data_IF_493105228618
#
_entry.id   IF_493105228618
#
_cell.length_a   1.000
_cell.length_b   1.000
_cell.length_c   1.000
_cell.angle_alpha   90.00
_cell.angle_beta   90.00
_cell.angle_gamma   90.00
#
_symmetry.space_group_name_H-M   'P 1'
#
loop_
_entity.id
_entity.type
_entity.pdbx_description
1 polymer ?
#
# COMPACT_ATOMS: atom_id res chain seq x y z
N UNK A 1 -10.98 6.04 -21.20
CA UNK A 1 -11.65 7.18 -21.71
C UNK A 1 -12.08 8.39 -20.68
N UNK A 2 -11.65 8.77 -19.48
CA UNK A 2 -11.94 9.51 -18.56
C UNK A 2 -10.92 10.36 -18.42
N UNK A 3 -9.50 9.69 -19.29
CA UNK A 3 -8.16 10.71 -18.84
C UNK A 3 -7.38 10.37 -17.73
N UNK A 4 -7.72 9.02 -16.58
CA UNK A 4 -7.36 9.01 -15.37
C UNK A 4 -6.03 7.81 -15.68
N UNK A 5 -5.79 7.27 -16.34
CA UNK A 5 -5.27 6.53 -16.89
C UNK A 5 -4.21 6.98 -17.66
N UNK A 6 -2.89 6.14 -17.43
CA UNK A 6 -1.73 6.82 -18.71
C UNK A 6 -1.40 5.95 -19.78
N UNK A 7 -1.24 6.14 -21.19
CA UNK A 7 -1.01 4.95 -22.12
C UNK A 7 -0.41 4.04 -21.56
N UNK A 8 0.81 4.11 -20.35
CA UNK A 8 1.78 2.95 -20.17
C UNK A 8 1.39 3.16 -18.65
N UNK A 9 0.66 2.35 -17.80
CA UNK A 9 0.46 1.65 -16.90
C UNK A 9 1.54 1.18 -15.90
N UNK A 10 2.48 0.98 -16.45
CA UNK A 10 3.43 -0.24 -15.79
C UNK A 10 3.56 0.57 -14.55
N UNK A 11 3.83 1.54 -14.08
CA UNK A 11 4.43 2.64 -12.69
C UNK A 11 3.02 2.10 -11.86
N UNK A 12 1.50 2.44 -12.53
CA UNK A 12 0.94 2.73 -11.12
C UNK A 12 0.42 0.68 -10.83
N UNK A 13 0.63 0.07 -12.01
CA UNK A 13 0.27 -1.14 -11.94
C UNK A 13 1.29 -1.99 -10.95
N UNK A 14 2.83 -1.47 -11.05
CA UNK A 14 4.06 -1.91 -10.36
C UNK A 14 3.94 -1.88 -9.13
N UNK A 15 3.42 -0.74 -8.69
CA UNK A 15 3.42 -0.13 -7.55
C UNK A 15 4.49 0.99 -7.20
N UNK A 16 5.28 1.55 -8.67
CA UNK A 16 6.55 1.97 -8.12
C UNK A 16 5.67 3.73 -8.15
N UNK A 17 4.81 4.11 -8.74
CA UNK A 17 4.11 5.40 -8.57
C UNK A 17 3.86 5.99 -7.18
N UNK A 18 2.89 4.61 -6.68
CA UNK A 18 2.65 4.74 -5.15
C UNK A 18 3.98 5.09 -3.73
N UNK A 19 4.89 3.82 -4.56
CA UNK A 19 6.22 3.78 -3.65
C UNK A 19 6.94 5.11 -3.67
N UNK A 20 6.91 5.60 -4.58
CA UNK A 20 7.75 6.84 -5.13
C UNK A 20 7.38 7.81 -4.27
N UNK A 21 5.89 8.45 -4.00
CA UNK A 21 5.21 8.91 -3.26
C UNK A 21 5.19 8.76 -1.37
N UNK A 22 5.52 7.61 -1.24
CA UNK A 22 5.64 7.24 -0.15
C UNK A 22 6.75 7.97 0.39
N UNK A 23 7.97 7.45 -0.35
CA UNK A 23 9.39 7.84 -0.15
C UNK A 23 9.16 9.16 0.54
N UNK A 24 8.49 9.92 -1.13
CA UNK A 24 8.66 11.32 -0.10
C UNK A 24 8.11 11.60 1.03
N UNK A 25 6.97 11.55 1.22
CA UNK A 25 6.47 11.67 2.42
C UNK A 25 6.96 10.80 3.65
N UNK A 26 7.46 10.30 3.34
CA UNK A 26 8.44 9.04 4.89
C UNK A 26 9.41 10.24 5.21
N UNK A 27 10.28 11.13 3.69
CA UNK A 27 10.88 11.84 3.74
C UNK A 27 10.72 12.91 4.86
N UNK A 28 10.00 13.60 4.23
CA UNK A 28 9.11 14.80 5.17
C UNK A 28 8.79 14.54 6.61
N UNK A 29 8.40 13.53 6.81
CA UNK A 29 7.91 12.87 8.10
C UNK A 29 9.17 12.57 9.11
N UNK A 30 9.93 12.30 8.66
CA UNK A 30 11.11 11.79 9.29
C UNK A 30 12.47 12.42 9.51
N UNK A 31 12.55 13.26 8.55
CA UNK A 31 13.68 14.30 8.28
C UNK A 31 15.11 14.44 7.68
N UNK A 32 14.67 12.61 6.65
CA UNK A 32 15.59 12.23 5.96
C UNK A 32 15.58 11.43 4.80
N UNK A 33 16.39 10.90 3.57
CA UNK A 33 15.82 9.93 2.68
C UNK A 33 16.00 8.34 2.72
N UNK A 34 14.86 8.14 2.26
CA UNK A 34 14.88 6.61 2.39
C UNK A 34 15.43 5.78 0.95
N UNK A 35 16.09 5.44 0.86
CA UNK A 35 17.03 4.70 -0.72
C UNK A 35 15.61 3.94 -1.36
N UNK A 36 15.72 4.04 -2.25
CA UNK A 36 14.86 3.16 -3.55
C UNK A 36 14.89 2.03 -3.21
N UNK A 37 16.08 1.84 -3.06
CA UNK A 37 16.57 0.14 -2.94
C UNK A 37 16.38 -0.74 -1.70
N UNK A 38 15.41 0.11 -0.69
CA UNK A 38 15.48 -0.32 0.82
C UNK A 38 13.99 -0.23 0.56
N UNK A 39 13.22 0.29 0.11
CA UNK A 39 11.62 -0.15 -0.30
C UNK A 39 11.29 -1.33 -1.08
N UNK A 40 10.40 -1.87 -0.36
CA UNK A 40 9.60 -3.33 -0.89
C UNK A 40 8.47 -2.58 -1.30
N UNK A 41 8.60 -3.14 -2.88
CA UNK A 41 7.56 -2.87 -3.56
C UNK A 41 6.75 -4.29 -4.36
N UNK A 42 5.54 -4.04 -4.49
CA UNK A 42 4.83 -5.52 -4.88
C UNK A 42 3.68 -4.62 -6.00
N UNK A 43 3.59 -5.23 -6.93
CA UNK A 43 2.59 -4.60 -7.67
C UNK A 43 0.91 -5.40 -7.61
N UNK A 44 0.46 -4.74 -8.15
CA UNK A 44 -1.29 -5.43 -8.24
C UNK A 44 -1.27 -6.81 -9.27
N UNK A 45 0.18 -6.85 -10.65
CA UNK A 45 0.01 -7.55 -11.40
C UNK A 45 -0.64 -9.02 -11.09
N UNK A 46 0.24 -9.11 -9.92
CA UNK A 46 -0.06 -11.27 -9.03
C UNK A 46 -1.44 -11.10 -8.95
N UNK A 47 -2.26 -10.02 -8.75
CA UNK A 47 -3.60 -10.32 -7.72
C UNK A 47 -4.68 -10.70 -8.62
N UNK A 48 -5.09 -11.83 -8.48
CA UNK A 48 -5.93 -12.88 -9.26
C UNK A 48 -7.19 -12.53 -8.71
N UNK A 49 -8.61 -12.71 -9.69
CA UNK A 49 -10.09 -12.50 -9.24
C UNK A 49 -10.46 -13.14 -8.09
N UNK A 50 -9.72 -14.10 -8.19
CA UNK A 50 -10.35 -15.35 -7.59
C UNK A 50 -9.61 -14.98 -5.77
N UNK A 51 -8.29 -14.06 -5.59
CA UNK A 51 -7.62 -13.29 -4.75
C UNK A 51 -9.39 -12.36 -3.91
N UNK A 52 -9.45 -11.45 -4.93
CA UNK A 52 -10.13 -10.36 -4.14
C UNK A 52 -11.81 -11.06 -4.00
N UNK A 53 -12.25 -12.21 -4.78
CA UNK A 53 -13.46 -13.09 -4.25
C UNK A 53 -13.08 -13.02 -3.24
N UNK A 54 -12.20 -13.95 -2.62
CA UNK A 54 -12.05 -14.81 -1.36
C UNK A 54 -11.57 -13.87 -0.50
N UNK A 55 -11.12 -12.58 -0.87
CA UNK A 55 -10.53 -11.35 0.73
C UNK A 55 -12.36 -10.78 0.55
N UNK A 56 -13.13 -10.55 0.11
CA UNK A 56 -14.68 -10.27 -0.03
C UNK A 56 -14.97 -10.90 0.99
N UNK A 57 -15.27 -12.70 0.67
CA UNK A 57 -16.08 -13.38 1.43
C UNK A 57 -15.36 -13.35 3.22
N UNK A 58 -14.06 -13.14 3.37
CA UNK A 58 -13.17 -12.97 4.76
C UNK A 58 -13.64 -11.19 5.13
N UNK A 59 -14.24 -10.27 4.26
CA UNK A 59 -14.69 -8.78 4.74
C UNK A 59 -14.25 -8.06 4.74
N UNK A 60 -12.90 -8.00 3.62
CA UNK A 60 -11.69 -7.36 3.41
C UNK A 60 -12.01 -6.91 1.81
N UNK A 61 -11.72 -5.60 1.59
CA UNK A 61 -11.30 -5.21 0.47
C UNK A 61 -10.09 -5.13 -0.25
N UNK A 62 -9.42 -5.44 -1.23
CA UNK A 62 -7.83 -5.49 -1.69
C UNK A 62 -7.41 -4.04 -2.43
N UNK A 63 -6.39 -3.77 -1.94
CA UNK A 63 -5.92 -2.38 -2.18
C UNK A 63 -4.36 -2.41 -2.34
N UNK A 64 -4.04 -1.24 -3.54
CA UNK A 64 -2.66 -1.30 -3.57
C UNK A 64 -2.05 -0.35 -2.02
N UNK A 65 -1.40 -0.31 -1.23
CA UNK A 65 -1.85 0.43 0.14
C UNK A 65 0.15 0.83 -0.07
N UNK A 66 0.69 1.68 0.35
CA UNK A 66 1.87 2.05 0.77
C UNK A 66 1.99 2.38 2.31
N UNK A 67 2.57 1.98 3.25
CA UNK A 67 2.53 1.92 4.76
C UNK A 67 4.08 2.52 4.97
N UNK A 68 4.41 3.83 5.97
CA UNK A 68 5.22 4.02 6.50
C UNK A 68 5.24 3.75 7.90
N UNK A 69 5.92 3.16 8.10
CA UNK A 69 6.40 3.12 9.93
C UNK A 69 7.62 3.45 10.71
N UNK A 70 7.74 4.07 11.57
CA UNK A 70 9.20 3.82 12.38
C UNK A 70 8.85 2.75 13.23
N UNK A 71 9.94 2.15 13.59
CA UNK A 71 10.04 1.63 14.90
C UNK A 71 10.48 2.58 16.27
N UNK A 72 11.20 1.81 17.37
CA UNK A 72 11.22 2.24 18.57
C UNK A 72 12.80 2.96 18.71
N UNK A 73 13.51 1.85 17.58
CA UNK A 73 14.92 2.43 17.24
C UNK A 73 15.20 3.53 15.99
N UNK A 74 13.95 4.17 15.70
CA UNK A 74 14.02 5.36 14.57
C UNK A 74 14.25 4.79 13.22
N UNK A 75 14.01 3.80 13.29
CA UNK A 75 14.48 2.65 11.71
C UNK A 75 12.69 3.10 10.84
N UNK A 76 13.10 3.34 10.00
CA UNK A 76 11.51 3.59 9.40
C UNK A 76 11.43 2.45 8.05
N UNK A 77 10.42 1.62 7.97
CA UNK A 77 9.80 1.14 7.15
C UNK A 77 9.15 1.65 5.70
N UNK A 78 9.40 1.32 4.58
CA UNK A 78 8.56 1.87 3.49
C UNK A 78 8.34 0.41 2.92
N UNK A 79 7.12 0.58 2.76
CA UNK A 79 6.79 -0.40 1.34
C UNK A 79 5.40 0.02 1.13
N UNK A 80 5.00 -0.33 -0.37
CA UNK A 80 4.04 -0.70 -1.27
C UNK A 80 3.61 -2.13 -1.44
N UNK A 81 2.65 -2.31 -0.96
CA UNK A 81 2.10 -3.83 -1.61
C UNK A 81 0.42 -3.70 -1.43
N UNK A 82 -0.13 -4.96 -2.26
CA UNK A 82 -1.60 -5.48 -2.48
C UNK A 82 -1.85 -5.56 -0.81
N UNK A 83 -2.53 -5.04 -0.35
CA UNK A 83 -2.93 -5.28 0.84
C UNK A 83 -4.83 -5.05 1.25
N UNK A 84 -5.17 -6.27 2.46
CA UNK A 84 -6.04 -6.51 2.47
C UNK A 84 -6.55 -5.73 4.02
N UNK A 85 -7.78 -4.80 3.41
CA UNK A 85 -8.82 -3.79 4.34
C UNK A 85 -10.16 -4.30 4.91
N UNK A 86 -10.19 -4.08 6.21
CA UNK A 86 -11.70 -4.68 6.54
C UNK A 86 -12.33 -3.54 5.65
N UNK A 87 -13.46 -4.33 5.07
CA UNK A 87 -14.21 -3.40 5.05
C UNK A 87 -15.00 -2.04 5.17
N UNK A 88 -14.94 -2.20 6.59
CA UNK A 88 -15.28 -1.59 7.78
C UNK A 88 -13.97 -0.04 7.58
N UNK A 89 -13.05 0.14 7.07
CA UNK A 89 -11.48 0.59 6.96
C UNK A 89 -11.57 2.26 6.39
N UNK A 90 -11.40 3.01 6.18
CA UNK A 90 -12.02 4.08 5.31
C UNK A 90 -11.19 4.42 4.01
N UNK A 91 -9.88 3.94 4.31
CA UNK A 91 -9.45 3.32 2.91
C UNK A 91 -9.80 2.58 2.15
N UNK A 92 -10.40 1.39 2.52
CA UNK A 92 -11.29 0.37 1.56
C UNK A 92 -12.03 0.84 0.67
N UNK A 93 -12.97 2.13 1.42
CA UNK A 93 -14.11 2.90 0.09
C UNK A 93 -13.27 4.07 -0.83
N UNK A 94 -12.22 4.08 -0.66
CA UNK A 94 -11.41 4.77 -1.63
C UNK A 94 -11.39 4.15 -2.67
N UNK A 95 -11.99 5.37 -4.18
CA UNK A 95 -12.66 4.13 -5.48
C UNK A 95 -11.99 5.38 -6.60
N UNK A 96 -12.22 5.03 -7.94
CA UNK A 96 -11.97 6.06 -8.71
C UNK A 96 -10.33 6.81 -8.76
N UNK A 97 -10.85 7.69 -8.97
CA UNK A 97 -9.77 8.84 -9.22
C UNK A 97 -9.42 9.39 -7.84
N UNK A 98 -9.95 9.49 -6.27
CA UNK A 98 -9.97 9.34 -5.76
C UNK A 98 -8.58 8.76 -4.63
N UNK A 99 -7.76 9.31 -3.75
CA UNK A 99 -6.33 8.99 -3.02
C UNK A 99 -6.57 9.35 -1.96
N UNK A 100 -6.41 8.59 -1.07
CA UNK A 100 -6.49 8.82 0.65
C UNK A 100 -4.93 8.64 0.91
N UNK A 101 -4.54 9.52 2.25
CA UNK A 101 -3.77 9.32 3.10
C UNK A 101 -3.89 9.21 4.42
N UNK A 102 -3.91 8.46 4.96
CA UNK A 102 -4.07 8.22 6.24
C UNK A 102 -3.04 8.36 7.39
N UNK A 103 -2.93 9.30 8.20
CA UNK A 103 -2.03 9.70 9.16
C UNK A 103 -2.45 9.21 10.60
N UNK A 104 -1.50 8.78 11.01
CA UNK A 104 -1.90 8.40 12.52
C UNK A 104 -0.86 9.18 13.81
N UNK A 105 -1.48 9.84 13.91
CA UNK A 105 -0.27 11.00 14.83
C UNK A 105 -0.26 10.42 16.39
N UNK A 106 0.07 10.60 17.43
CA UNK A 106 0.53 10.26 18.85
C UNK A 106 -0.39 10.69 19.62
N UNK A 107 -0.82 12.05 19.69
CA UNK A 107 -1.69 13.05 19.93
C UNK A 107 -3.36 13.22 19.66
N UNK A 108 -3.37 13.72 18.30
CA UNK A 108 -4.46 14.23 17.37
C UNK A 108 -5.07 12.58 17.00
N UNK A 109 -4.24 11.06 16.79
CA UNK A 109 -4.97 10.37 16.56
C UNK A 109 -4.75 10.17 14.93
N UNK A 110 -6.19 9.47 14.10
CA UNK A 110 -6.20 9.23 13.13
C UNK A 110 -6.78 10.83 12.11
N UNK A 111 -5.90 11.06 11.32
CA UNK A 111 -6.35 12.04 10.17
C UNK A 111 -6.47 11.39 8.87
N UNK A 112 -7.22 12.11 8.08
CA UNK A 112 -7.85 11.49 6.64
C UNK A 112 -7.46 12.80 5.98
N UNK A 113 -6.82 12.65 5.08
CA UNK A 113 -6.66 13.72 3.40
C UNK A 113 -6.94 12.91 2.52
N UNK A 114 -8.07 13.15 2.18
CA UNK A 114 -9.00 12.56 1.13
C UNK A 114 -9.14 13.77 -0.06
N UNK A 115 -8.83 13.37 -1.47
CA UNK A 115 -8.97 14.37 -2.62
C UNK A 115 -8.40 13.69 -4.01
N UNK A 116 -8.73 14.23 -5.46
CA UNK A 116 -8.47 13.61 -6.27
C UNK A 116 -7.14 13.73 -6.75
N UNK A 117 -6.40 12.32 -6.56
CA UNK A 117 -5.25 12.75 -7.31
C UNK A 117 -5.13 12.33 -8.59
N UNK A 118 -6.13 11.96 -9.46
CA UNK A 118 -5.50 12.08 -11.29
C UNK A 118 -6.09 12.82 -11.81
N UNK A 119 -5.86 13.68 -12.77
CA UNK A 119 -6.61 13.98 -14.35
C UNK A 119 -6.10 15.59 -13.95
N UNK A 120 -6.75 16.03 -15.33
CA UNK A 120 -5.81 17.58 -16.02
C UNK A 120 -6.19 18.71 -15.13
N UNK A 121 -7.06 18.60 -14.64
CA UNK A 121 -7.52 19.95 -13.83
C UNK A 121 -6.50 20.14 -11.69
N UNK A 122 -6.79 18.77 -11.32
CA UNK A 122 -6.20 18.69 -10.00
C UNK A 122 -4.77 18.72 -10.43
N UNK A 123 -3.74 18.26 -11.85
CA UNK A 123 -2.57 18.19 -11.42
C UNK A 123 -2.38 19.55 -11.97
N UNK A 124 -2.87 20.72 -12.98
CA UNK A 124 -2.71 21.70 -12.99
C UNK A 124 -2.68 22.79 -11.85
N UNK A 125 -4.42 22.33 -11.21
CA UNK A 125 -4.22 23.51 -9.96
C UNK A 125 -3.15 23.35 -8.83
N UNK A 126 -2.41 22.67 -8.39
CA UNK A 126 -1.14 21.44 -7.87
C UNK A 126 -0.04 22.57 -8.41
N UNK A 127 -0.14 22.21 -9.80
CA UNK A 127 1.44 22.90 -10.18
C UNK A 127 1.28 24.44 -10.03
N UNK A 128 0.40 25.22 -10.24
CA UNK A 128 0.05 26.44 -10.15
C UNK A 128 0.16 26.90 -8.53
N UNK A 129 -0.63 25.94 -7.80
CA UNK A 129 -0.13 26.63 -6.38
C UNK A 129 1.38 26.12 -5.93
N UNK A 130 1.89 25.19 -6.19
CA UNK A 130 3.28 25.21 -6.41
C UNK A 130 4.45 26.48 -6.46
N UNK A 131 3.70 26.92 -7.95
CA UNK A 131 4.52 28.06 -8.58
C UNK A 131 4.45 29.71 -7.74
N UNK A 132 3.14 29.74 -7.32
CA UNK A 132 2.65 30.57 -6.22
C UNK A 132 3.34 30.71 -5.15
N UNK A 133 3.86 29.96 -4.23
CA UNK A 133 4.68 29.25 -3.07
C UNK A 133 5.87 29.79 -3.41
N UNK A 134 6.49 28.90 -4.72
CA UNK A 134 7.90 28.95 -4.94
C UNK A 134 8.23 30.81 -5.34
N UNK A 135 7.38 31.88 -6.10
CA UNK A 135 7.11 32.93 -6.14
C UNK A 135 7.23 33.83 -4.76
N UNK A 136 6.31 33.66 -3.90
CA UNK A 136 6.14 33.66 -3.05
C UNK A 136 7.34 34.19 -1.42
N UNK A 137 7.83 32.78 -1.69
CA UNK A 137 9.23 32.08 -0.84
C UNK A 137 10.28 33.03 -1.56
N UNK A 138 10.48 33.72 -2.73
CA UNK A 138 11.90 34.16 -3.82
C UNK A 138 11.55 35.69 -3.33
N UNK A 139 10.75 36.27 -3.27
CA UNK A 139 9.69 37.67 -3.14
C UNK A 139 10.37 37.99 -1.78
N UNK A 140 9.23 37.21 -0.39
CA UNK A 140 9.42 37.19 0.76
C UNK A 140 10.14 36.48 1.67
N UNK A 141 11.01 36.03 1.03
CA UNK A 141 12.23 35.55 1.75
C UNK A 141 11.58 33.92 2.91
N UNK A 142 10.70 33.95 2.26
CA UNK A 142 10.32 32.66 3.19
C UNK A 142 11.35 31.38 3.42
N UNK A 143 11.22 30.81 4.96
CA UNK A 143 12.38 29.54 4.71
C UNK A 143 11.24 28.26 4.73
N UNK A 144 11.71 27.78 3.88
CA UNK A 144 10.94 26.45 3.75
C UNK A 144 11.30 25.47 4.96
N UNK A 145 10.49 25.25 5.89
CA UNK A 145 11.06 24.13 6.64
C UNK A 145 11.04 22.42 6.29
N UNK A 146 10.75 22.48 5.30
CA UNK A 146 10.39 20.51 4.52
C UNK A 146 11.33 20.04 3.98
N UNK A 147 12.64 20.79 3.36
CA UNK A 147 13.39 20.42 2.38
C UNK A 147 14.19 19.57 3.42
N UNK A 148 14.66 17.94 3.37
CA UNK A 148 15.54 17.03 3.87
C UNK A 148 16.58 17.21 2.34
N UNK A 149 18.11 17.55 2.87
CA UNK A 149 19.06 17.98 2.33
C UNK A 149 19.67 16.39 1.64
N UNK A 150 19.89 16.79 0.10
CA UNK A 150 20.34 15.77 -0.69
C UNK A 150 21.35 14.48 -0.03
N UNK A 151 21.33 13.55 0.10
CA UNK A 151 22.69 13.00 0.58
C UNK A 151 22.41 12.52 2.02
N UNK A 152 21.30 13.08 2.55
CA UNK A 152 20.74 13.08 4.19
C UNK A 152 20.17 11.72 4.21
N UNK A 153 21.12 10.03 4.54
CA UNK A 153 20.26 9.02 4.40
C UNK A 153 19.49 8.31 5.90
N UNK A 154 18.37 8.17 6.17
CA UNK A 154 18.36 7.37 7.58
C UNK A 154 18.17 5.73 7.39
N UNK A 155 18.19 5.55 8.43
CA UNK A 155 18.13 3.64 8.19
C UNK A 155 16.50 3.71 8.53
N UNK A 156 16.73 2.51 7.40
CA UNK A 156 15.58 1.83 6.12
C UNK A 156 15.57 0.49 7.40
N UNK A 157 14.07 0.23 7.58
CA UNK A 157 13.74 -1.17 7.92
C UNK A 157 13.57 -2.11 7.19
N UNK A 158 13.90 -3.09 6.76
CA UNK A 158 14.04 -4.40 5.66
C UNK A 158 12.53 -5.13 6.03
N UNK A 159 11.87 -5.69 5.33
CA UNK A 159 10.80 -6.18 4.91
C UNK A 159 10.76 -7.72 5.85
N UNK A 160 11.69 -7.98 5.67
CA UNK A 160 11.73 -9.55 6.42
C UNK A 160 11.64 -9.35 8.00
N UNK A 161 12.19 -7.93 8.52
CA UNK A 161 11.90 -7.77 10.06
C UNK A 161 10.32 -7.01 10.12
N UNK A 162 9.74 -7.15 9.30
CA UNK A 162 8.19 -6.81 9.13
C UNK A 162 7.57 -7.92 10.02
N UNK A 163 6.64 -7.82 10.72
CA UNK A 163 5.63 -8.38 11.38
C UNK A 163 4.34 -7.75 11.25
N UNK A 164 3.57 -8.67 9.85
CA UNK A 164 2.35 -8.40 9.71
C UNK A 164 1.45 -9.72 9.50
N UNK A 165 -0.04 -9.18 9.51
CA UNK A 165 -1.17 -10.58 9.01
C UNK A 165 -0.58 -11.05 7.56
N UNK A 166 -0.83 -12.15 6.88
CA UNK A 166 -0.83 -12.15 5.62
C UNK A 166 -2.29 -13.01 5.20
N UNK A 167 -1.75 -12.84 3.48
CA UNK A 167 -3.17 -13.45 3.12
C UNK A 167 -2.55 -14.48 2.35
N UNK A 168 -2.54 -15.85 2.16
CA UNK A 168 -1.60 -17.11 1.76
C UNK A 168 -2.95 -17.87 0.70
N UNK A 169 -2.84 -17.80 -0.41
CA UNK A 169 -3.42 -18.69 -1.27
C UNK A 169 -2.44 -20.28 -1.72
N UNK A 170 -3.12 -21.37 -1.35
CA UNK A 170 -2.44 -21.97 -1.92
C UNK A 170 -3.37 -23.00 -2.57
N UNK A 171 -2.68 -23.92 -3.88
CA UNK A 171 -3.40 -24.44 -4.70
C UNK A 171 -2.83 -26.01 -4.42
N UNK A 172 -3.07 -26.93 -3.78
CA UNK A 172 -3.26 -28.18 -3.49
C UNK A 172 -4.02 -29.66 -3.92
N UNK A 173 -3.64 -30.34 -4.20
CA UNK A 173 -4.44 -31.51 -3.89
C UNK A 173 -5.51 -32.06 -3.32
N UNK A 174 -6.59 -32.10 -3.92
CA UNK A 174 -8.15 -32.38 -3.23
C UNK A 174 -8.05 -33.77 -3.08
N UNK A 175 -7.33 -34.04 -1.38
CA UNK A 175 -6.97 -35.56 -0.95
C UNK A 175 -6.92 -35.15 0.68
N UNK A 176 -8.01 -35.78 1.51
CA UNK A 176 -8.16 -35.42 3.03
C UNK A 176 -6.34 -35.85 3.40
N UNK A 177 -6.78 -34.71 4.42
CA UNK A 177 -5.87 -34.67 5.28
C UNK A 177 -4.76 -33.52 4.74
N UNK A 178 -4.45 -33.06 3.81
CA UNK A 178 -3.77 -32.16 3.11
C UNK A 178 -3.87 -30.65 4.26
N UNK A 179 -4.74 -30.14 4.35
CA UNK A 179 -5.32 -28.70 5.21
C UNK A 179 -4.78 -29.36 6.54
N UNK A 180 -4.81 -30.53 7.04
CA UNK A 180 -4.13 -30.87 8.37
C UNK A 180 -2.68 -30.86 8.44
N UNK A 181 -1.77 -31.02 7.11
CA UNK A 181 -0.56 -31.03 7.19
C UNK A 181 0.21 -29.96 6.70
N UNK A 182 -0.84 -28.65 6.18
CA UNK A 182 -0.55 -27.17 6.06
C UNK A 182 -0.59 -27.00 7.59
N UNK A 183 -1.70 -26.90 7.70
CA UNK A 183 -1.85 -26.15 9.59
C UNK A 183 -1.25 -26.55 10.38
N UNK A 184 -0.46 -28.19 10.99
CA UNK A 184 0.26 -28.51 11.23
C UNK A 184 1.91 -27.71 10.95
N UNK A 185 2.30 -27.82 9.70
CA UNK A 185 3.34 -27.17 9.12
C UNK A 185 3.62 -25.86 9.61
N UNK A 186 2.60 -25.13 9.55
CA UNK A 186 2.07 -23.51 10.21
C UNK A 186 2.76 -23.90 11.61
N UNK A 187 1.77 -23.91 12.20
CA UNK A 187 1.70 -24.14 13.92
C UNK A 187 3.20 -24.76 14.40
N UNK A 188 3.87 -25.38 13.63
CA UNK A 188 5.18 -26.20 14.11
C UNK A 188 6.35 -24.75 14.39
N UNK A 189 6.03 -23.50 13.13
CA UNK A 189 6.58 -22.57 13.19
C UNK A 189 6.35 -21.53 14.04
N UNK A 190 5.04 -21.78 14.80
CA UNK A 190 4.44 -20.46 15.71
C UNK A 190 3.65 -19.75 14.81
N UNK A 191 3.03 -19.49 13.35
CA UNK A 191 2.12 -19.16 12.79
C UNK A 191 0.74 -19.71 13.04
N UNK A 192 0.21 -18.51 13.76
CA UNK A 192 -1.06 -18.90 13.66
C UNK A 192 -2.66 -18.76 12.25
N UNK A 193 -3.12 -19.38 12.47
CA UNK A 193 -4.10 -18.98 11.71
C UNK A 193 -5.67 -18.74 12.26
N UNK A 194 -5.81 -17.91 11.35
CA UNK A 194 -7.15 -16.62 12.14
C UNK A 194 -8.58 -16.88 11.41
N UNK A 195 -8.35 -17.43 9.97
CA UNK A 195 -9.41 -17.81 9.20
C UNK A 195 -8.63 -18.93 7.52
N UNK A 196 -9.47 -19.92 7.27
CA UNK A 196 -9.13 -20.44 6.52
C UNK A 196 -10.49 -20.82 5.74
N UNK A 197 -10.30 -20.45 4.24
CA UNK A 197 -11.52 -20.74 3.33
C UNK A 197 -11.14 -22.23 2.31
N UNK A 198 -11.79 -23.00 2.00
CA UNK A 198 -11.68 -23.94 1.01
C UNK A 198 -13.05 -23.84 0.46
N UNK A 199 -13.09 -23.82 -1.03
CA UNK A 199 -14.27 -23.06 -2.18
C UNK A 199 -14.38 -25.36 -1.82
N UNK A 200 -15.45 -25.83 -2.22
CA UNK A 200 -15.86 -26.99 -2.58
C UNK A 200 -15.75 -26.17 -4.33
N UNK A 201 -14.97 -27.57 -4.87
CA UNK A 201 -14.66 -27.48 -6.32
C UNK A 201 -16.63 -27.98 -6.81
N UNK A 202 -17.08 -26.61 -7.71
CA UNK A 202 -18.21 -26.97 -8.40
C UNK A 202 -17.70 -27.45 -9.45
N UNK A 203 -18.60 -29.31 -9.26
CA UNK A 203 -17.89 -29.86 -10.50
C UNK A 203 -18.60 -29.01 -11.92
N UNK A 204 -17.38 -28.68 -12.69
CA UNK A 204 -17.98 -28.58 -13.62
C UNK A 204 -18.93 -29.33 -14.39
N UNK A 205 -20.26 -28.70 -14.45
CA UNK A 205 -21.42 -29.25 -14.87
C UNK A 205 -21.32 -29.45 -16.33
N UNK A 206 -20.42 -30.35 -16.96
CA UNK A 206 -19.99 -30.99 -17.89
C UNK A 206 -20.45 -32.22 -18.59
N UNK A 207 -22.17 -32.44 -18.26
CA UNK A 207 -23.19 -33.48 -19.21
C UNK A 207 -24.15 -32.57 -19.17
N UNK A 208 -24.54 -31.75 -20.41
CA UNK A 208 -25.98 -32.29 -21.84
C UNK A 208 -25.42 -31.56 -22.65
#
# INVERSE_FOLDING_TARGET
>A
EKGYAEADPTLDVSGWDAAHMAIILASLSYGFWIKTEDVHVEGIDQVSIDDIRFAERLGYGVKLLSVIRADAEGRVEVRTQPTLLPQSHVLANVNGAFNAIVVNGDIVGETLFYGRGAGQDPTSSSVISDLCEAAATLIYGARHSGFVPHGLYGRSKPINETVSRYFVRLTVYDQPGVLGQITTALGARGIGISSVIQPEDLESDSDT
#
